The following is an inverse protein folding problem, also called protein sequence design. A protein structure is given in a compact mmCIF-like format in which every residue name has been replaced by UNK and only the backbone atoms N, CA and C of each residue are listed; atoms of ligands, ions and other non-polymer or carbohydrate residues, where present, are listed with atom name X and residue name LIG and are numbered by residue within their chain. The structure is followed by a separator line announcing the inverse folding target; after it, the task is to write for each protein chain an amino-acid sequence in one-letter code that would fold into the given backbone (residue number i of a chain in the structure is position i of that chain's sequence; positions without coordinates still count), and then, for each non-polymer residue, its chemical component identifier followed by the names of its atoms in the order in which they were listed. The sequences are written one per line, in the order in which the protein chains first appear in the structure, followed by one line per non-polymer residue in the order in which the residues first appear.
data_IF_538635835787
#
_entry.id   IF_538635835787
#
_cell.length_a   1.000
_cell.length_b   1.000
_cell.length_c   1.000
_cell.angle_alpha   90.00
_cell.angle_beta   90.00
_cell.angle_gamma   90.00
#
_symmetry.space_group_name_H-M   'P 1'
#
loop_
_entity.id
_entity.type
_entity.pdbx_description
1 polymer ?
#
# COMPACT_ATOMS: atom_id res chain seq x y z
N UNK A 1 28.29 -21.14 30.70
CA UNK A 1 27.96 -20.11 31.24
C UNK A 1 27.27 -19.26 30.49
N UNK A 2 25.92 -19.16 29.91
CA UNK A 2 25.31 -17.52 29.38
C UNK A 2 25.59 -17.11 27.99
N UNK A 3 25.19 -18.01 27.26
CA UNK A 3 25.37 -17.35 25.76
C UNK A 3 23.45 -16.67 25.43
N UNK A 4 22.95 -16.09 26.30
CA UNK A 4 21.31 -15.79 26.22
C UNK A 4 21.69 -14.11 26.07
N UNK A 5 22.23 -13.63 24.93
CA UNK A 5 22.31 -12.02 24.90
C UNK A 5 22.19 -11.37 23.50
N UNK A 6 21.65 -12.43 22.63
CA UNK A 6 21.30 -12.25 21.33
C UNK A 6 19.91 -12.06 20.70
N UNK A 7 18.89 -11.69 21.49
CA UNK A 7 17.70 -11.68 21.45
C UNK A 7 16.61 -10.10 21.70
N UNK A 8 17.56 -9.24 22.04
CA UNK A 8 16.43 -8.08 22.57
C UNK A 8 17.08 -6.93 21.33
N UNK A 9 18.04 -6.87 20.41
CA UNK A 9 18.72 -6.16 19.34
C UNK A 9 17.59 -6.25 18.05
N UNK A 10 16.49 -7.10 17.72
CA UNK A 10 16.18 -7.02 16.84
C UNK A 10 15.23 -6.02 15.80
N UNK A 11 14.74 -4.89 16.99
CA UNK A 11 14.31 -3.40 16.50
C UNK A 11 15.24 -3.13 15.73
N UNK A 12 15.69 -3.02 15.97
CA UNK A 12 16.60 -1.66 15.22
C UNK A 12 18.00 -1.62 14.39
N UNK A 13 17.32 -2.97 13.43
CA UNK A 13 18.97 -3.16 12.77
C UNK A 13 18.93 -2.26 11.56
N UNK A 14 19.94 -1.40 11.11
CA UNK A 14 19.74 -1.02 9.80
C UNK A 14 19.46 -1.62 8.18
N UNK A 15 19.43 -2.85 8.46
CA UNK A 15 18.30 -3.52 7.31
C UNK A 15 16.52 -3.71 7.98
N UNK A 16 16.67 -3.51 8.97
CA UNK A 16 15.13 -3.49 9.30
C UNK A 16 14.58 -2.14 9.08
N UNK A 17 14.89 -1.16 9.24
CA UNK A 17 14.75 0.12 8.78
C UNK A 17 14.77 0.28 7.42
N UNK A 18 15.61 -0.60 6.48
CA UNK A 18 15.37 -0.27 5.56
C UNK A 18 14.60 -0.65 4.83
N UNK A 19 14.13 -2.00 5.11
CA UNK A 19 13.14 -2.56 4.71
C UNK A 19 11.40 -2.16 4.87
N UNK A 20 11.33 -1.26 5.87
CA UNK A 20 10.51 -0.18 6.56
C UNK A 20 10.31 0.95 5.61
N UNK A 21 11.36 1.55 5.45
CA UNK A 21 11.40 2.52 3.98
C UNK A 21 11.05 1.94 2.96
N UNK A 22 11.24 0.80 2.36
CA UNK A 22 11.00 0.00 0.80
C UNK A 22 9.19 -0.42 0.73
N UNK A 23 8.53 -0.76 2.24
CA UNK A 23 7.30 -0.97 2.39
C UNK A 23 6.73 0.52 2.38
N UNK A 24 6.85 1.17 2.81
CA UNK A 24 6.74 2.60 3.04
C UNK A 24 6.37 2.97 1.36
N UNK A 25 7.36 3.22 0.99
CA UNK A 25 7.37 3.59 -0.66
C UNK A 25 6.59 3.05 -1.60
N UNK A 26 6.40 1.53 -1.44
CA UNK A 26 5.69 0.72 -2.12
C UNK A 26 4.21 1.03 -2.04
N UNK A 27 4.04 1.44 -0.73
CA UNK A 27 2.84 1.74 -0.21
C UNK A 27 2.23 3.07 -0.81
N UNK A 28 3.03 4.31 -0.76
CA UNK A 28 2.94 5.20 -1.51
C UNK A 28 2.31 5.19 -2.81
N UNK A 29 3.40 4.36 -3.88
CA UNK A 29 3.59 4.05 -5.28
C UNK A 29 2.13 3.17 -5.56
N UNK A 30 1.70 2.18 -4.86
CA UNK A 30 0.31 1.83 -5.16
C UNK A 30 -0.94 2.61 -4.88
N UNK A 31 -1.04 3.52 -3.56
CA UNK A 31 -1.70 4.52 -3.22
C UNK A 31 -1.53 5.53 -5.06
N UNK A 32 -0.46 5.82 -5.47
CA UNK A 32 -0.45 6.81 -6.45
C UNK A 32 -0.96 6.07 -7.81
N UNK A 33 -1.06 4.96 -7.97
CA UNK A 33 -1.12 3.80 -9.32
C UNK A 33 -3.23 3.95 -9.22
N UNK A 34 -3.45 3.75 -7.78
CA UNK A 34 -4.93 3.39 -7.70
C UNK A 34 -5.42 5.38 -7.89
N UNK A 35 -4.74 6.05 -7.51
CA UNK A 35 -5.06 7.70 -7.78
C UNK A 35 -5.51 8.06 -8.97
N UNK A 36 -4.07 7.66 -10.55
CA UNK A 36 -4.46 7.70 -11.23
C UNK A 36 -5.35 6.88 -12.11
N UNK A 37 -5.37 6.05 -11.90
CA UNK A 37 -6.58 5.00 -12.33
C UNK A 37 -7.98 5.43 -12.24
N UNK A 38 -8.03 5.96 -10.86
CA UNK A 38 -9.30 6.55 -10.67
C UNK A 38 -9.92 7.69 -11.53
N UNK A 39 -8.94 8.87 -11.65
CA UNK A 39 -8.80 9.82 -11.85
C UNK A 39 -9.03 9.72 -13.82
N UNK A 40 -8.48 8.57 -14.71
CA UNK A 40 -8.79 8.17 -15.83
C UNK A 40 -10.00 7.59 -15.96
N UNK A 41 -10.80 7.58 -15.36
CA UNK A 41 -12.40 6.95 -14.78
C UNK A 41 -12.98 7.86 -14.30
N UNK A 42 -12.34 9.16 -14.15
CA UNK A 42 -13.64 10.17 -13.83
C UNK A 42 -14.11 10.10 -12.11
N UNK A 43 -13.51 9.15 -11.74
CA UNK A 43 -13.97 8.60 -10.17
C UNK A 43 -12.68 9.84 -9.40
N UNK A 44 -13.82 10.37 -8.52
CA UNK A 44 -13.53 11.51 -6.70
C UNK A 44 -13.31 10.22 -5.86
N UNK A 45 -12.16 10.24 -4.61
CA UNK A 45 -12.21 9.17 -3.49
C UNK A 45 -13.41 9.13 -3.22
N UNK A 46 -14.20 9.64 -2.99
CA UNK A 46 -15.63 9.28 -1.85
C UNK A 46 -16.68 8.16 -3.24
N UNK A 47 -16.82 8.69 -4.33
CA UNK A 47 -17.06 7.69 -5.25
C UNK A 47 -16.76 6.45 -5.71
N UNK A 48 -15.35 6.23 -5.10
CA UNK A 48 -14.16 5.44 -5.45
C UNK A 48 -14.57 4.25 -4.12
N UNK A 49 -14.83 5.12 -2.90
CA UNK A 49 -15.15 4.13 -1.84
C UNK A 49 -16.13 3.81 -1.73
N UNK A 50 -17.70 4.53 -2.44
CA UNK A 50 -18.57 3.66 -2.40
C UNK A 50 -18.66 2.34 -3.57
N UNK A 51 -18.44 2.50 -4.66
CA UNK A 51 -17.89 1.16 -5.32
C UNK A 51 -16.97 0.28 -4.60
N UNK A 52 -16.46 0.76 -4.04
CA UNK A 52 -15.07 -0.12 -3.59
C UNK A 52 -15.40 -1.04 -1.95
N UNK A 53 -17.07 -0.17 -1.49
CA UNK A 53 -17.55 -0.82 -0.29
C UNK A 53 -16.43 -0.83 0.53
N UNK A 54 -15.84 0.67 0.72
CA UNK A 54 -14.80 0.78 1.98
C UNK A 54 -15.40 2.40 2.19
N UNK A 55 -15.17 2.54 3.56
CA UNK A 55 -15.52 3.88 4.37
C UNK A 55 -14.87 4.67 3.93
N UNK A 56 -15.12 6.25 4.34
CA UNK A 56 -14.85 7.33 4.05
C UNK A 56 -13.34 7.64 4.43
N UNK A 57 -13.39 7.58 5.51
CA UNK A 57 -11.99 7.49 6.28
C UNK A 57 -10.74 6.31 5.91
N UNK A 58 -11.38 5.21 5.96
CA UNK A 58 -10.55 4.27 5.61
C UNK A 58 -9.56 4.70 3.37
N UNK A 59 -10.48 5.15 3.13
CA UNK A 59 -10.05 5.35 1.62
C UNK A 59 -9.28 6.73 1.81
N UNK A 60 -9.41 7.85 2.44
CA UNK A 60 -8.75 8.94 2.26
C UNK A 60 -6.96 8.55 3.23
N UNK A 61 -7.09 7.29 4.03
CA UNK A 61 -5.98 6.26 4.61
C UNK A 61 -5.42 6.11 3.00
N UNK A 62 -6.17 5.31 2.46
CA UNK A 62 -5.36 4.86 1.34
C UNK A 62 -5.27 5.55 0.39
N UNK A 63 -5.52 6.60 -0.13
CA UNK A 63 -6.08 7.76 -0.81
C UNK A 63 -4.31 8.95 -0.76
N UNK A 64 -4.04 8.82 0.58
CA UNK A 64 -2.68 9.28 0.89
C UNK A 64 -1.56 8.47 1.51
N UNK A 65 -1.88 7.49 0.99
CA UNK A 65 -1.31 6.05 1.68
C UNK A 65 -0.19 6.14 2.84
N UNK A 66 -0.86 6.72 3.83
CA UNK A 66 -0.50 6.95 4.95
C UNK A 66 -1.08 5.50 6.32
N UNK A 67 -1.81 4.96 5.79
CA UNK A 67 -2.42 3.47 6.52
C UNK A 67 -3.20 2.76 5.31
N UNK A 68 -2.73 1.95 4.49
CA UNK A 68 -3.10 0.94 3.93
C UNK A 68 -3.32 -0.28 4.21
N UNK A 69 -4.31 -0.57 4.17
CA UNK A 69 -4.97 -2.05 4.56
C UNK A 69 -4.81 -3.00 3.03
N UNK A 70 -3.64 -4.05 3.31
CA UNK A 70 -4.13 -4.69 1.86
C UNK A 70 -5.71 -4.83 1.31
N UNK A 71 -6.39 -5.27 2.38
CA UNK A 71 -7.89 -5.34 2.01
C UNK A 71 -8.73 -4.26 1.15
N UNK A 72 -8.11 -2.66 1.54
CA UNK A 72 -9.19 -2.01 0.77
C UNK A 72 -8.09 -1.63 -0.68
N UNK A 73 -6.85 -2.22 -0.72
CA UNK A 73 -5.88 -1.77 -2.02
C UNK A 73 -6.59 -3.12 -2.85
N UNK A 74 -6.99 -4.18 -2.69
CA UNK A 74 -7.84 -5.23 -3.32
C UNK A 74 -9.35 -4.52 -3.96
N UNK A 75 -9.89 -4.16 -2.67
CA UNK A 75 -11.61 -3.78 -3.19
C UNK A 75 -11.36 -2.54 -4.17
N UNK A 76 -10.36 -1.20 -4.01
CA UNK A 76 -10.55 -0.93 -4.80
C UNK A 76 -9.57 -1.00 -6.31
N UNK A 77 -8.73 -1.98 -6.09
CA UNK A 77 -8.13 -2.47 -7.39
C UNK A 77 -9.47 -3.45 -8.20
N UNK A 78 -9.98 -4.36 -7.55
CA UNK A 78 -11.04 -4.63 -8.17
C UNK A 78 -12.57 -3.68 -8.76
N UNK A 79 -12.87 -2.53 -7.91
CA UNK A 79 -13.42 -1.35 -7.91
C UNK A 79 -13.09 -0.90 -9.48
N UNK A 80 -12.21 -0.49 -9.67
CA UNK A 80 -11.01 0.36 -10.99
C UNK A 80 -10.46 -0.52 -11.59
N UNK A 81 -11.23 -1.83 -11.83
CA UNK A 81 -10.83 -3.02 -12.66
C UNK A 81 -9.23 -2.76 -13.63
N UNK A 82 -8.07 -2.83 -12.16
CA UNK A 82 -6.56 -2.63 -12.51
C UNK A 82 -6.67 -4.55 -12.50
N UNK A 83 -5.25 -4.78 -13.04
CA UNK A 83 -4.95 -6.16 -12.44
C UNK A 83 -4.06 -5.97 -11.40
N UNK A 84 -3.29 -6.93 -10.95
CA UNK A 84 -2.37 -6.93 -9.94
C UNK A 84 -1.13 -6.41 -10.60
N UNK A 85 -0.57 -6.67 -11.53
CA UNK A 85 0.56 -5.64 -12.08
C UNK A 85 0.03 -4.31 -12.31
N UNK A 86 -0.76 -3.65 -12.72
CA UNK A 86 -1.21 -2.18 -12.78
C UNK A 86 -1.04 -1.81 -11.38
N UNK A 87 -1.58 -2.29 -10.19
CA UNK A 87 -1.54 -1.80 -8.60
C UNK A 87 0.24 -1.69 -8.33
N UNK A 88 0.52 -2.94 -8.99
CA UNK A 88 2.16 -3.04 -7.96
C UNK A 88 3.01 -2.51 -9.41
N UNK A 89 2.71 -1.73 -10.02
CA UNK A 89 3.46 -0.83 -11.39
C UNK A 89 4.93 -0.42 -10.46
N UNK A 90 5.86 -0.55 -10.61
CA UNK A 90 6.77 0.60 -10.03
C UNK A 90 7.06 0.69 -8.59
N UNK A 91 6.83 -0.47 -8.22
CA UNK A 91 7.02 -1.16 -6.62
C UNK A 91 8.32 -1.93 -7.23
N UNK A 92 9.47 -2.07 -6.01
CA UNK A 92 10.53 -2.38 -6.09
C UNK A 92 10.12 -3.82 -6.28
N UNK A 93 10.27 -5.02 -6.70
CA UNK A 93 10.03 -6.41 -7.02
C UNK A 93 8.63 -6.70 -7.90
N UNK A 94 8.30 -5.92 -8.64
CA UNK A 94 7.06 -6.55 -9.80
C UNK A 94 8.12 -6.10 -10.86
N UNK A 95 9.29 -6.11 -10.74
CA UNK A 95 10.04 -6.74 -12.10
C UNK A 95 10.76 -7.89 -12.09
N UNK A 96 10.00 -8.85 -12.62
CA UNK A 96 10.30 -9.73 -13.19
C UNK A 96 9.52 -10.57 -14.02
#
# INVERSE_FOLDING_TARGET
MNSITSIFTRSHSPEARARRRDASQATREVAANIRRRARSRGLDPLSLARTAGITRWRMFWLWTGVHVMITDMFRAQRALGMTVDDLFAGTRGASK
#
